data_IF_990106538480
#
_entry.id   IF_990106538480
#
_cell.length_a   1.000
_cell.length_b   1.000
_cell.length_c   1.000
_cell.angle_alpha   90.00
_cell.angle_beta   90.00
_cell.angle_gamma   90.00
#
_symmetry.space_group_name_H-M   'P 1'
#
loop_
_entity.id
_entity.type
_entity.pdbx_description
1 polymer ?
#
# COMPACT_ATOMS: atom_id res chain seq x y z
N UNK A 1 -16.57 13.86 6.47
CA UNK A 1 -15.74 14.40 6.73
C UNK A 1 -14.24 14.40 6.27
N UNK A 2 -13.98 16.00 6.20
CA UNK A 2 -13.04 16.17 5.56
C UNK A 2 -11.92 15.45 6.54
N UNK A 3 -10.78 14.57 6.04
CA UNK A 3 -9.66 14.48 6.86
C UNK A 3 -9.76 13.15 7.77
N UNK A 4 -9.68 11.90 7.28
CA UNK A 4 -8.15 10.96 7.99
C UNK A 4 -7.31 10.27 7.03
N UNK A 5 -6.99 11.21 6.38
CA UNK A 5 -5.57 10.87 5.74
C UNK A 5 -5.26 9.91 7.13
N UNK A 6 -4.29 8.77 6.64
CA UNK A 6 -3.38 7.38 6.83
C UNK A 6 -1.84 7.92 7.32
N UNK A 7 -1.47 7.72 8.60
CA UNK A 7 -0.26 7.81 8.86
C UNK A 7 0.55 6.47 8.19
N UNK A 8 -0.11 5.30 8.03
CA UNK A 8 0.11 4.22 7.74
C UNK A 8 -1.02 3.43 7.52
N UNK A 9 -1.10 2.64 6.33
CA UNK A 9 -1.90 1.32 5.99
C UNK A 9 -1.40 0.19 5.47
N UNK A 10 -2.11 -0.77 6.37
CA UNK A 10 -1.71 -2.63 5.84
C UNK A 10 -2.46 -3.01 5.46
N UNK A 11 -2.53 -3.60 4.26
CA UNK A 11 -3.15 -4.43 3.46
C UNK A 11 -3.02 -6.29 3.95
N UNK A 12 -3.92 -6.96 4.07
CA UNK A 12 -3.61 -8.52 4.82
C UNK A 12 -3.53 -9.32 3.72
N UNK A 13 -4.53 -8.67 2.66
CA UNK A 13 -5.26 -10.08 1.80
C UNK A 13 -4.21 -9.62 0.26
N UNK A 14 -3.61 -10.48 -0.54
CA UNK A 14 -3.27 -10.11 -1.98
C UNK A 14 -4.04 -9.93 -3.00
N UNK A 15 -3.68 -8.64 -4.23
CA UNK A 15 -4.24 -8.09 -4.74
C UNK A 15 -3.42 -7.94 -5.85
N UNK A 16 -4.12 -8.14 -7.12
CA UNK A 16 -3.20 -8.31 -8.28
C UNK A 16 -2.43 -6.90 -9.18
N UNK A 17 -3.68 -5.91 -8.44
CA UNK A 17 -2.96 -4.29 -8.76
C UNK A 17 -2.88 -3.81 -7.90
N UNK A 18 -2.39 -2.28 -7.91
CA UNK A 18 -1.93 -1.70 -6.54
C UNK A 18 -3.13 -0.41 -6.50
N UNK A 19 -4.10 -0.41 -5.89
CA UNK A 19 -5.34 0.47 -5.86
C UNK A 19 -5.22 1.96 -5.61
N UNK A 20 -4.78 2.89 -6.55
CA UNK A 20 -4.31 3.91 -6.41
C UNK A 20 -5.30 4.92 -5.19
N UNK A 21 -6.34 4.59 -5.09
CA UNK A 21 -7.26 5.08 -4.07
C UNK A 21 -6.50 5.01 -2.71
N UNK A 22 -5.82 4.03 -2.15
CA UNK A 22 -4.97 3.69 -0.84
C UNK A 22 -3.76 5.14 -0.89
N UNK A 23 -3.25 5.50 -2.38
CA UNK A 23 -2.40 6.45 -2.49
C UNK A 23 -2.81 7.89 -1.73
N UNK A 24 -4.10 7.84 -2.42
CA UNK A 24 -4.95 9.06 -1.79
C UNK A 24 -5.43 9.57 -0.57
N UNK A 25 -5.46 8.71 0.22
CA UNK A 25 -5.95 8.00 1.55
C UNK A 25 -4.52 8.36 2.43
N UNK A 26 -3.34 7.98 1.53
CA UNK A 26 -2.37 7.96 2.42
C UNK A 26 -1.63 9.51 2.44
N UNK A 27 -0.70 9.73 3.91
CA UNK A 27 -0.44 11.59 4.07
C UNK A 27 1.10 11.24 3.40
N UNK A 28 1.33 12.74 3.08
CA UNK A 28 2.54 12.70 2.90
C UNK A 28 3.63 12.56 3.91
N UNK A 29 4.44 11.16 3.87
CA UNK A 29 5.39 10.51 5.17
C UNK A 29 4.75 9.51 5.38
N UNK A 30 3.44 9.07 5.02
CA UNK A 30 2.78 7.96 5.38
C UNK A 30 3.21 6.61 4.57
N UNK A 31 2.75 5.35 4.99
CA UNK A 31 3.84 4.01 4.89
C UNK A 31 2.35 3.19 4.35
N UNK A 32 2.51 2.87 3.17
CA UNK A 32 1.29 1.80 2.64
C UNK A 32 2.13 0.18 2.70
N UNK A 33 1.95 -0.67 3.25
CA UNK A 33 2.36 -2.28 3.08
C UNK A 33 1.34 -2.80 2.51
N UNK A 34 1.61 -3.66 1.46
CA UNK A 34 0.09 -4.14 0.73
C UNK A 34 1.16 -5.71 0.03
N UNK A 35 0.45 -6.79 0.06
CA UNK A 35 1.02 -7.83 -0.52
C UNK A 35 -0.02 -7.77 -1.88
N UNK A 36 1.23 -8.20 -2.85
CA UNK A 36 0.70 -8.43 -4.90
C UNK A 36 1.40 -9.62 -4.84
N UNK A 37 0.33 -10.66 -5.23
CA UNK A 37 0.87 -11.90 -5.82
C UNK A 37 2.02 -12.71 -4.39
N UNK A 38 2.95 -12.55 -4.49
CA UNK A 38 4.09 -13.21 -3.82
C UNK A 38 4.94 -12.23 -3.59
N UNK A 39 5.06 -10.92 -3.03
CA UNK A 39 5.34 -10.34 -2.32
C UNK A 39 5.14 -9.33 -1.87
N UNK A 40 5.59 -8.65 -0.39
CA UNK A 40 5.02 -7.58 -0.31
C UNK A 40 5.53 -6.39 -0.65
N UNK A 41 5.27 -5.33 -1.19
CA UNK A 41 4.75 -3.88 -1.62
C UNK A 41 5.31 -3.04 -0.01
N UNK A 42 6.54 -2.56 -0.07
CA UNK A 42 5.97 -1.25 0.89
C UNK A 42 6.43 -0.01 0.47
N UNK A 43 5.61 0.95 0.14
CA UNK A 43 5.34 2.24 -0.42
C UNK A 43 5.44 3.37 0.91
N UNK A 44 6.31 4.43 0.33
CA UNK A 44 6.13 5.80 1.26
C UNK A 44 6.08 6.91 0.46
N UNK A 45 5.19 7.64 0.89
CA UNK A 45 5.27 9.17 0.07
C UNK A 45 5.13 9.87 0.04
N UNK A 46 6.44 10.24 -0.10
CA UNK A 46 7.17 11.05 0.11
C UNK A 46 6.95 12.72 -0.55
N UNK A 47 5.96 12.57 -1.57
CA UNK A 47 5.49 14.13 -1.74
C UNK A 47 3.99 13.52 -2.49
N UNK A 48 3.99 14.75 -3.11
CA UNK A 48 2.68 14.39 -3.86
C UNK A 48 2.92 13.97 -4.98
N UNK A 49 3.83 13.87 -6.05
CA UNK A 49 4.39 13.51 -7.36
C UNK A 49 5.11 12.29 -7.20
N UNK A 50 5.89 11.74 -5.36
CA UNK A 50 6.85 11.12 -5.50
C UNK A 50 6.46 9.89 -4.55
N UNK A 51 6.43 8.92 -4.89
CA UNK A 51 6.30 7.81 -3.77
C UNK A 51 7.77 6.79 -3.79
N UNK A 52 8.17 6.67 -3.04
CA UNK A 52 9.75 5.63 -3.12
C UNK A 52 8.74 4.19 -2.73
N UNK A 53 9.70 2.85 -3.21
CA UNK A 53 9.04 1.66 -3.73
C UNK A 53 10.03 0.87 -3.37
N UNK A 54 9.61 -0.39 -2.52
CA UNK A 54 10.39 -1.47 -1.49
C UNK A 54 9.57 -2.67 -1.92
N UNK A 55 10.02 -4.20 -2.57
CA UNK A 55 9.77 -4.86 -3.00
C UNK A 55 10.45 -5.93 -1.46
N UNK A 56 9.41 -7.17 -0.85
CA UNK A 56 10.35 -7.83 -0.06
C UNK A 56 9.20 -9.05 -0.44
N UNK A 57 10.40 -9.89 -1.30
CA UNK A 57 10.13 -11.26 -1.92
C UNK A 57 9.71 -12.41 -0.98
N UNK A 58 9.27 -13.59 -1.02
CA UNK A 58 9.25 -14.70 -1.09
C UNK A 58 8.22 -14.85 0.48
N UNK A 59 6.74 -14.23 0.22
CA UNK A 59 5.60 -13.99 1.11
C UNK A 59 4.25 -14.52 -0.10
N UNK A 60 3.52 -15.54 1.28
CA UNK A 60 2.83 -16.09 0.37
C UNK A 60 0.86 -15.74 1.14
N UNK A 61 0.20 -15.04 0.79
CA UNK A 61 -0.56 -14.66 1.38
C UNK A 61 -2.07 -14.93 0.26
N UNK A 62 -3.20 -15.33 1.21
CA UNK A 62 -4.36 -15.73 0.57
C UNK A 62 -4.86 -14.63 -0.62
N UNK A 63 -5.59 -15.05 -1.05
CA UNK A 63 -6.06 -13.97 -2.47
C UNK A 63 -7.57 -13.51 -1.40
N UNK A 64 -7.77 -12.26 -2.00
CA UNK A 64 -8.66 -11.04 -1.39
C UNK A 64 -10.18 -11.53 -2.56
N UNK A 65 -10.71 -12.45 -1.84
CA UNK A 65 -12.13 -12.72 -2.41
C UNK A 65 -12.85 -11.11 -1.99
N UNK A 66 -13.70 -11.03 -3.10
CA UNK A 66 -14.68 -10.14 -2.86
C UNK A 66 -15.99 -10.46 -3.59
#
# INVERSE_FOLDING_TARGET
MPGEQFDGILVSASTDDIPEELFLQLKIGGTLAIPIRNSIFKFKKISGTYIDREEFYGFVFVPLIY
#
